data_IF_019116333129
#
_entry.id   IF_019116333129
#
_cell.length_a   1.000
_cell.length_b   1.000
_cell.length_c   1.000
_cell.angle_alpha   90.00
_cell.angle_beta   90.00
_cell.angle_gamma   90.00
#
_symmetry.space_group_name_H-M   'P 1'
#
loop_
_entity.id
_entity.type
_entity.pdbx_description
1 polymer ?
#
# COMPACT_ATOMS: atom_id res chain seq x y z
N UNK A 1 48.99 -69.35 14.53
CA UNK A 1 48.03 -68.05 14.93
C UNK A 1 48.28 -66.67 14.17
N UNK A 2 47.62 -66.67 12.97
CA UNK A 2 47.89 -65.74 11.82
C UNK A 2 46.73 -64.63 11.95
N UNK A 3 46.64 -63.98 12.76
CA UNK A 3 45.90 -62.49 12.44
C UNK A 3 45.69 -62.10 11.57
N UNK A 4 44.50 -61.86 10.89
CA UNK A 4 44.24 -61.09 9.48
C UNK A 4 43.32 -59.89 9.65
N UNK A 5 44.14 -58.32 9.43
CA UNK A 5 43.45 -57.19 9.50
C UNK A 5 42.71 -57.12 8.94
N UNK A 6 40.96 -56.75 9.32
CA UNK A 6 40.06 -56.38 7.93
C UNK A 6 39.83 -54.75 7.64
N UNK A 7 39.51 -54.89 6.28
CA UNK A 7 39.96 -53.67 5.34
C UNK A 7 39.21 -52.92 6.11
N UNK A 8 39.03 -51.23 6.13
CA UNK A 8 38.49 -49.77 6.73
C UNK A 8 37.47 -49.54 5.47
N UNK A 9 36.06 -49.74 5.82
CA UNK A 9 34.96 -49.41 5.24
C UNK A 9 34.66 -48.01 5.41
N UNK A 10 34.87 -47.52 3.11
CA UNK A 10 35.16 -46.18 3.12
C UNK A 10 33.76 -45.72 3.19
N UNK A 11 33.11 -45.13 3.84
CA UNK A 11 31.60 -44.22 3.68
C UNK A 11 32.09 -43.17 2.53
N UNK A 12 31.15 -43.38 1.42
CA UNK A 12 31.19 -42.36 0.33
C UNK A 12 29.99 -41.63 0.32
N UNK A 13 30.50 -40.54 1.19
CA UNK A 13 29.00 -39.65 1.97
C UNK A 13 28.91 -38.87 -0.09
N UNK A 14 27.84 -39.10 -0.65
CA UNK A 14 27.13 -38.74 -1.51
C UNK A 14 26.22 -37.01 -1.12
N UNK A 15 27.39 -36.02 -1.27
CA UNK A 15 26.74 -34.68 -1.19
C UNK A 15 25.75 -34.53 -2.47
N UNK A 16 24.67 -34.87 -1.88
CA UNK A 16 23.88 -34.14 -2.98
C UNK A 16 23.37 -32.72 -3.06
N UNK A 17 24.31 -32.45 -3.89
CA UNK A 17 24.14 -30.35 -4.21
C UNK A 17 22.60 -30.52 -4.70
N UNK A 18 21.61 -30.04 -3.63
CA UNK A 18 20.12 -29.49 -4.31
C UNK A 18 20.61 -27.99 -4.89
N UNK A 19 21.14 -27.86 -6.16
CA UNK A 19 21.17 -26.26 -6.77
C UNK A 19 19.56 -26.36 -7.42
N UNK A 20 18.70 -25.63 -6.18
CA UNK A 20 17.39 -25.14 -6.81
C UNK A 20 18.00 -24.03 -7.38
N UNK A 21 17.34 -23.98 -8.64
CA UNK A 21 17.32 -22.94 -9.42
C UNK A 21 16.59 -22.09 -9.39
N UNK A 22 16.62 -20.50 -8.18
CA UNK A 22 16.24 -19.63 -8.42
C UNK A 22 15.31 -19.32 -9.31
N UNK A 23 14.39 -19.36 -10.33
CA UNK A 23 13.55 -18.39 -11.00
C UNK A 23 13.17 -17.67 -11.00
N UNK A 24 13.91 -16.33 -10.94
CA UNK A 24 13.95 -14.68 -10.79
C UNK A 24 12.31 -14.05 -11.69
N UNK A 25 11.90 -15.54 -11.44
CA UNK A 25 10.02 -14.94 -12.19
C UNK A 25 9.88 -14.08 -11.24
N UNK A 26 9.37 -12.44 -11.99
CA UNK A 26 9.02 -11.90 -10.95
C UNK A 26 7.26 -12.51 -10.86
N UNK A 27 6.82 -12.36 -9.54
CA UNK A 27 5.36 -13.06 -9.38
C UNK A 27 4.36 -12.30 -9.82
N UNK A 28 3.23 -12.76 -10.48
CA UNK A 28 2.22 -11.95 -10.78
C UNK A 28 1.73 -11.18 -9.84
N UNK A 29 1.17 -9.66 -9.90
CA UNK A 29 0.20 -9.15 -9.26
C UNK A 29 -0.59 -9.78 -8.86
N UNK A 30 -1.52 -9.54 -7.57
CA UNK A 30 -2.47 -10.60 -7.08
C UNK A 30 -3.49 -9.65 -7.64
N UNK A 31 -4.97 -10.01 -8.26
CA UNK A 31 -6.17 -8.93 -8.29
C UNK A 31 -6.52 -8.92 -7.47
N UNK A 32 -7.08 -7.43 -7.46
CA UNK A 32 -8.28 -6.78 -5.99
C UNK A 32 -9.28 -8.17 -6.20
N UNK A 33 -10.09 -9.30 -6.71
CA UNK A 33 -10.86 -10.02 -6.55
C UNK A 33 -10.11 -11.44 -5.47
N UNK A 34 -8.79 -11.37 -5.62
CA UNK A 34 -8.62 -12.87 -4.41
C UNK A 34 -8.18 -12.22 -3.47
N UNK A 35 -8.95 -11.34 -2.96
CA UNK A 35 -8.92 -10.54 -1.27
C UNK A 35 -10.83 -11.06 -1.12
N UNK A 36 -11.61 -10.83 -1.98
CA UNK A 36 -13.20 -11.49 -1.76
C UNK A 36 -13.40 -11.65 -0.46
N UNK A 37 -12.72 -12.93 -0.34
CA UNK A 37 -13.02 -13.69 1.39
C UNK A 37 -12.26 -13.01 2.86
N UNK A 38 -11.26 -12.08 2.55
CA UNK A 38 -10.91 -11.16 3.18
C UNK A 38 -11.55 -10.83 4.21
N UNK A 39 -11.44 -10.57 5.63
CA UNK A 39 -12.34 -10.12 6.76
C UNK A 39 -11.59 -9.02 7.50
N UNK A 40 -12.23 -8.14 8.42
CA UNK A 40 -13.24 -7.65 8.23
C UNK A 40 -13.23 -6.96 6.78
N UNK A 41 -14.38 -6.71 5.53
CA UNK A 41 -14.29 -6.39 4.96
C UNK A 41 -14.39 -4.79 4.42
N UNK A 42 -13.50 -4.69 4.17
CA UNK A 42 -13.15 -2.74 4.08
C UNK A 42 -13.99 -1.95 3.20
N UNK A 43 -14.84 -1.08 4.14
CA UNK A 43 -15.20 0.11 3.66
C UNK A 43 -14.67 1.46 3.93
N UNK A 44 -13.88 1.37 2.80
CA UNK A 44 -13.07 3.33 2.52
C UNK A 44 -14.07 4.55 3.49
N UNK A 45 -15.51 4.53 3.35
CA UNK A 45 -16.20 5.47 4.05
C UNK A 45 -16.60 5.43 5.34
N UNK A 46 -16.93 4.55 5.95
CA UNK A 46 -16.73 3.53 7.39
C UNK A 46 -15.39 3.90 7.97
N UNK A 47 -14.46 3.62 7.33
CA UNK A 47 -13.07 3.57 8.06
C UNK A 47 -12.47 4.90 8.17
N UNK A 48 -12.77 5.83 7.31
CA UNK A 48 -12.12 7.06 7.43
C UNK A 48 -13.06 7.82 7.68
N UNK A 49 -14.64 7.79 8.63
CA UNK A 49 -15.26 8.40 9.63
C UNK A 49 -14.50 8.62 10.86
N UNK A 50 -14.63 9.69 11.41
CA UNK A 50 -13.89 9.81 12.64
C UNK A 50 -12.22 10.43 12.68
N UNK A 51 -11.42 9.90 13.28
CA UNK A 51 -10.26 10.41 13.61
C UNK A 51 -9.59 9.26 13.02
N UNK A 52 -8.49 9.38 11.75
CA UNK A 52 -7.65 8.55 12.15
C UNK A 52 -6.30 8.93 11.78
N UNK A 53 -5.32 8.04 12.02
CA UNK A 53 -3.69 8.68 12.16
C UNK A 53 -3.40 7.41 11.05
N UNK A 54 -1.83 7.85 10.84
CA UNK A 54 -0.89 7.10 10.23
C UNK A 54 0.41 7.40 10.66
N UNK A 55 1.09 6.28 10.42
CA UNK A 55 2.55 6.39 10.55
C UNK A 55 3.24 5.54 9.37
N UNK A 56 4.75 6.43 8.90
CA UNK A 56 4.85 5.62 8.13
C UNK A 56 6.26 6.50 7.47
N UNK A 57 6.83 5.35 6.12
CA UNK A 57 7.73 5.97 5.78
C UNK A 57 7.56 6.72 4.10
N UNK A 58 8.68 7.73 3.37
CA UNK A 58 8.42 7.69 2.29
C UNK A 58 9.81 6.33 1.43
N UNK A 59 9.79 6.09 0.30
CA UNK A 59 10.90 5.20 -0.48
C UNK A 59 10.90 5.89 -1.52
N UNK A 60 12.33 5.84 -1.81
CA UNK A 60 12.99 6.36 -3.38
C UNK A 60 12.53 4.80 -3.84
N UNK A 61 13.06 5.14 -5.43
CA UNK A 61 12.37 3.83 -6.43
C UNK A 61 13.02 2.74 -5.99
N UNK A 62 14.13 2.28 -5.01
CA UNK A 62 14.25 1.37 -4.67
C UNK A 62 13.92 0.61 -3.63
N UNK A 63 13.13 1.31 -2.91
CA UNK A 63 12.01 0.71 -1.98
C UNK A 63 13.31 1.13 -0.78
N UNK A 64 13.93 2.24 -0.28
CA UNK A 64 14.82 2.54 0.27
C UNK A 64 14.53 3.62 1.33
N UNK A 65 14.45 4.00 2.74
CA UNK A 65 13.26 4.98 3.71
C UNK A 65 14.04 6.13 3.50
N UNK A 66 13.51 6.97 3.04
CA UNK A 66 13.96 8.31 3.02
C UNK A 66 13.70 9.66 3.88
N UNK A 67 12.26 9.63 4.27
CA UNK A 67 11.75 10.22 5.18
C UNK A 67 10.76 9.99 5.38
N UNK A 68 10.21 10.05 6.97
CA UNK A 68 9.11 9.88 7.76
C UNK A 68 8.22 10.27 7.46
N UNK A 69 7.08 10.01 7.46
CA UNK A 69 5.57 10.88 7.56
C UNK A 69 4.49 10.32 8.17
N UNK A 70 3.70 11.14 8.74
CA UNK A 70 2.44 11.32 9.68
C UNK A 70 1.22 11.70 9.28
N UNK A 71 0.42 11.24 9.22
CA UNK A 71 -0.85 11.61 8.65
C UNK A 71 -2.29 11.73 9.62
N UNK A 72 -2.55 12.60 9.79
CA UNK A 72 -3.74 12.85 10.45
C UNK A 72 -4.88 12.96 9.73
N UNK A 73 -6.44 12.48 9.75
CA UNK A 73 -7.46 12.62 9.21
C UNK A 73 -8.48 12.46 9.88
N UNK A 74 -9.94 13.63 9.39
CA UNK A 74 -10.40 13.47 9.96
C UNK A 74 -11.87 13.88 9.29
N UNK A 75 -13.03 12.71 9.08
CA UNK A 75 -13.67 12.36 7.91
C UNK A 75 -14.99 12.54 9.18
N UNK A 76 -16.01 13.06 8.00
CA UNK A 76 -17.36 12.89 8.25
C UNK A 76 -18.00 12.84 7.22
N UNK A 77 -19.73 12.52 7.57
CA UNK A 77 -20.65 11.50 6.41
C UNK A 77 -21.59 13.42 6.42
N UNK A 78 -21.67 13.63 5.19
CA UNK A 78 -22.50 14.41 4.87
C UNK A 78 -23.34 13.99 3.85
N UNK A 79 -24.42 14.21 3.61
CA UNK A 79 -25.55 13.53 2.83
C UNK A 79 -24.79 12.69 1.45
N UNK A 80 -24.09 11.67 2.57
CA UNK A 80 -23.92 10.00 1.54
C UNK A 80 -22.55 9.88 1.20
N UNK A 81 -22.19 11.63 1.48
CA UNK A 81 -20.62 11.66 0.82
C UNK A 81 -19.78 11.71 2.18
N UNK A 82 -18.58 10.98 2.39
CA UNK A 82 -17.48 11.44 3.20
C UNK A 82 -16.64 12.60 2.39
N UNK A 83 -16.44 13.41 3.78
CA UNK A 83 -15.55 14.64 3.57
C UNK A 83 -14.79 14.08 4.68
N UNK A 84 -12.99 14.50 4.11
CA UNK A 84 -12.08 14.84 5.19
C UNK A 84 -11.33 15.78 4.88
N UNK A 85 -10.63 15.85 6.29
CA UNK A 85 -9.78 16.96 6.21
C UNK A 85 -8.28 15.76 6.86
N UNK A 86 -7.22 16.35 5.69
CA UNK A 86 -6.01 15.65 5.97
C UNK A 86 -5.01 16.19 6.09
N UNK A 87 -4.54 16.16 7.31
CA UNK A 87 -2.99 16.78 7.38
C UNK A 87 -1.85 16.05 6.70
N UNK A 88 -0.92 15.99 6.49
CA UNK A 88 0.45 15.39 6.11
C UNK A 88 1.71 16.63 6.39
N UNK A 89 2.98 15.38 7.48
CA UNK A 89 3.81 15.85 8.30
C UNK A 89 5.25 14.75 7.27
N UNK A 90 5.74 15.34 6.38
CA UNK A 90 6.45 15.02 5.95
C UNK A 90 7.95 15.73 6.18
N UNK A 91 8.84 14.66 6.73
CA UNK A 91 10.34 15.00 7.64
C UNK A 91 10.50 16.53 8.41
N UNK A 92 11.19 17.24 7.82
CA UNK A 92 11.38 18.50 8.09
C UNK A 92 9.98 19.42 7.60
N UNK A 93 9.44 19.70 6.01
CA UNK A 93 8.18 20.25 5.28
C UNK A 93 7.26 20.52 5.88
N UNK A 94 6.95 21.90 5.44
CA UNK A 94 6.10 22.66 5.76
C UNK A 94 4.42 21.51 5.82
N UNK A 95 3.70 21.60 7.44
CA UNK A 95 2.50 20.84 6.72
C UNK A 95 1.80 21.17 5.66
N UNK A 96 1.70 19.97 4.84
CA UNK A 96 0.27 19.90 4.11
C UNK A 96 -1.34 19.53 3.93
N UNK A 97 -2.12 20.41 3.48
CA UNK A 97 -3.36 19.71 3.89
C UNK A 97 -3.99 19.83 2.88
N UNK A 98 -5.00 18.49 2.88
CA UNK A 98 -5.57 17.83 1.77
C UNK A 98 -7.18 17.32 2.08
N UNK A 99 -8.10 18.64 1.31
CA UNK A 99 -9.59 17.82 1.53
C UNK A 99 -10.38 16.69 0.52
N UNK A 100 -10.66 15.90 1.14
CA UNK A 100 -11.27 14.76 -0.17
C UNK A 100 -12.58 14.94 0.30
N UNK A 101 -13.54 14.80 -0.75
CA UNK A 101 -14.84 14.29 -1.38
C UNK A 101 -15.04 13.11 -1.65
N UNK A 102 -15.50 12.00 -1.28
CA UNK A 102 -15.33 10.71 -1.34
C UNK A 102 -17.02 10.03 -1.42
N UNK A 103 -17.58 9.18 -2.51
CA UNK A 103 -18.49 8.83 -2.49
C UNK A 103 -18.73 7.15 -3.13
N UNK A 104 -19.53 6.52 -2.25
CA UNK A 104 -19.74 4.90 -3.18
C UNK A 104 -20.41 5.36 -4.35
N UNK A 105 -19.84 4.67 -5.46
CA UNK A 105 -21.17 4.22 -6.67
C UNK A 105 -22.14 3.32 -6.91
N UNK A 106 -21.23 2.04 -6.74
CA UNK A 106 -21.89 0.89 -6.29
C UNK A 106 -21.45 -0.18 -4.71
N UNK A 107 -21.88 -1.37 -4.77
CA UNK A 107 -20.97 -2.25 -3.70
C UNK A 107 -19.85 -2.44 -3.12
N UNK A 108 -18.75 -1.98 -4.63
CA UNK A 108 -17.68 -2.63 -4.76
C UNK A 108 -16.62 -1.13 -5.16
N UNK A 109 -17.44 0.10 -5.92
CA UNK A 109 -16.97 1.31 -6.50
C UNK A 109 -16.80 2.22 -5.85
N UNK A 110 -15.84 3.07 -5.89
CA UNK A 110 -16.04 4.33 -5.24
C UNK A 110 -15.11 5.58 -5.94
N UNK A 111 -15.34 6.96 -5.68
CA UNK A 111 -14.49 7.73 -6.59
C UNK A 111 -14.45 9.36 -5.30
N UNK A 112 -13.55 10.21 -5.53
CA UNK A 112 -13.08 10.53 -4.84
C UNK A 112 -12.64 12.15 -5.44
N UNK A 113 -12.81 13.33 -4.66
CA UNK A 113 -11.85 14.20 -5.29
C UNK A 113 -11.25 15.02 -4.20
N UNK A 114 -10.16 15.82 -4.39
CA UNK A 114 -9.44 16.82 -3.13
C UNK A 114 -8.61 17.96 -4.22
N UNK A 115 -8.59 19.17 -3.15
CA UNK A 115 -8.46 20.50 -3.48
C UNK A 115 -6.89 19.82 -4.59
N UNK A 116 -6.03 19.26 -4.36
CA UNK A 116 -4.91 18.85 -4.57
C UNK A 116 -4.37 17.48 -5.86
N UNK A 117 -6.24 16.77 -5.88
CA UNK A 117 -6.20 16.18 -7.28
C UNK A 117 -6.78 16.89 -8.50
N UNK A 118 -6.09 16.09 -9.47
CA UNK A 118 -6.51 16.42 -11.31
C UNK A 118 -7.33 15.59 -11.53
N UNK A 119 -8.44 15.79 -11.40
CA UNK A 119 -10.00 15.57 -12.13
C UNK A 119 -10.17 14.45 -11.28
N UNK A 120 -10.74 13.02 -11.37
CA UNK A 120 -11.64 12.28 -10.40
C UNK A 120 -10.58 10.79 -9.53
N UNK A 121 -10.46 10.90 -8.70
CA UNK A 121 -9.64 9.52 -8.24
C UNK A 121 -10.60 8.27 -8.17
N UNK A 122 -10.52 6.90 -8.64
CA UNK A 122 -11.28 6.15 -8.50
C UNK A 122 -10.80 5.10 -7.71
N UNK A 123 -11.34 4.33 -6.69
CA UNK A 123 -10.86 2.78 -6.45
C UNK A 123 -12.17 1.69 -6.38
N UNK A 124 -11.96 0.86 -5.89
CA UNK A 124 -12.64 -0.33 -5.73
C UNK A 124 -11.98 -1.18 -4.33
N UNK A 125 -13.18 -1.68 -3.57
CA UNK A 125 -12.74 -2.62 -2.70
C UNK A 125 -13.60 -4.23 -2.67
N UNK A 126 -12.66 -5.13 -2.20
CA UNK A 126 -12.92 -6.23 -2.64
C UNK A 126 -12.13 -7.20 -0.77
N UNK A 127 -13.27 -7.74 -0.30
CA UNK A 127 -12.98 -8.31 1.09
C UNK A 127 -12.35 -7.31 1.94
N UNK A 128 -10.88 -7.45 2.12
CA UNK A 128 -10.50 -6.88 2.89
C UNK A 128 -9.26 -6.04 2.67
N UNK A 129 -9.58 -5.30 0.80
CA UNK A 129 -8.39 -4.76 0.14
C UNK A 129 -9.56 -3.59 -0.48
N UNK A 130 -8.72 -2.09 -0.48
CA UNK A 130 -9.85 -1.85 -1.22
C UNK A 130 -8.48 -0.30 -2.13
N UNK A 131 -8.23 -0.83 -3.08
CA UNK A 131 -6.89 -0.09 -4.31
C UNK A 131 -7.49 0.97 -4.99
N UNK A 132 -6.75 2.23 -4.70
CA UNK A 132 -7.61 3.25 -6.17
C UNK A 132 -6.02 3.81 -6.39
N UNK A 133 -6.58 4.73 -7.71
CA UNK A 133 -5.65 5.46 -8.05
C UNK A 133 -5.99 6.78 -8.53
N UNK A 134 -5.20 7.99 -8.68
CA UNK A 134 -5.39 9.31 -8.58
C UNK A 134 -4.65 10.30 -9.26
N UNK A 135 -4.00 11.32 -9.93
CA UNK A 135 -3.12 11.97 -10.05
C UNK A 135 -3.32 12.91 -9.33
N UNK A 136 -1.95 13.17 -8.55
CA UNK A 136 -1.39 14.21 -7.57
C UNK A 136 -1.35 15.68 -8.31
N UNK A 137 -1.09 16.76 -8.19
CA UNK A 137 -0.95 18.13 -8.75
C UNK A 137 0.44 18.99 -7.56
N UNK A 138 1.65 17.45 -7.80
CA UNK A 138 2.33 18.59 -6.44
C UNK A 138 2.80 20.18 -7.01
N UNK A 139 2.45 20.56 -7.88
CA UNK A 139 2.56 21.73 -8.38
C UNK A 139 2.01 22.24 -8.95
N UNK A 140 0.36 22.92 -8.78
CA UNK A 140 -1.41 23.53 -9.21
C UNK A 140 -1.03 24.43 -10.25
N UNK A 141 -1.16 24.29 -11.21
CA UNK A 141 -1.42 24.86 -12.73
C UNK A 141 0.00 24.16 -13.61
N UNK A 142 0.57 23.38 -13.07
CA UNK A 142 2.02 23.21 -13.78
C UNK A 142 1.99 22.01 -14.15
N UNK A 143 0.91 20.66 -15.24
CA UNK A 143 1.01 19.77 -15.12
C UNK A 143 2.58 19.03 -15.47
N UNK A 144 3.89 19.34 -15.48
CA UNK A 144 5.04 18.50 -15.28
C UNK A 144 4.82 18.25 -14.26
N UNK A 145 4.60 18.68 -12.73
CA UNK A 145 4.63 17.96 -11.89
C UNK A 145 4.17 17.05 -11.45
N UNK A 146 3.28 16.74 -12.22
CA UNK A 146 1.70 15.71 -11.54
C UNK A 146 2.26 14.23 -11.57
N UNK A 147 1.96 13.82 -10.57
CA UNK A 147 2.54 12.09 -10.57
C UNK A 147 0.99 11.45 -10.53
N UNK A 148 1.27 9.88 -10.69
CA UNK A 148 -0.11 9.26 -10.78
C UNK A 148 0.64 8.23 -9.40
N UNK A 149 -0.29 8.37 -8.23
CA UNK A 149 -0.43 7.80 -7.26
C UNK A 149 -1.14 6.07 -7.81
N UNK A 150 -1.10 5.42 -6.70
CA UNK A 150 -1.78 4.01 -6.78
C UNK A 150 -1.59 3.27 -5.28
N UNK A 151 -2.48 3.55 -4.48
CA UNK A 151 -2.53 2.57 -3.26
C UNK A 151 -3.30 1.62 -3.13
N UNK A 152 -2.74 0.61 -2.37
CA UNK A 152 -2.97 -0.85 -1.97
C UNK A 152 -3.18 -0.47 -0.41
N UNK A 153 -4.91 -0.63 -0.10
CA UNK A 153 -5.10 -0.55 1.19
C UNK A 153 -5.24 -2.01 2.02
N UNK A 154 -4.97 -2.27 2.98
CA UNK A 154 -5.44 -3.81 3.36
C UNK A 154 -5.63 -3.46 4.85
N UNK A 155 -7.14 -3.68 5.56
CA UNK A 155 -7.95 -3.97 6.34
C UNK A 155 -7.21 -4.77 7.85
N UNK A 156 -6.55 -4.67 8.84
CA UNK A 156 -6.24 -5.76 9.35
C UNK A 156 -7.32 -6.16 10.35
N UNK A 157 -7.59 -7.82 10.89
CA UNK A 157 -8.77 -8.44 10.85
C UNK A 157 -9.14 -7.58 12.61
N UNK A 158 -8.53 -7.06 13.11
CA UNK A 158 -9.06 -5.42 14.36
C UNK A 158 -10.03 -4.83 13.84
N UNK A 159 -10.30 -4.86 12.55
CA UNK A 159 -11.04 -3.57 11.64
C UNK A 159 -10.79 -2.59 11.94
N UNK A 160 -9.80 -1.95 12.95
CA UNK A 160 -9.23 -0.47 13.31
C UNK A 160 -7.83 0.23 12.28
N UNK A 161 -7.23 -0.86 12.20
CA UNK A 161 -5.57 -1.18 11.67
C UNK A 161 -6.01 -1.11 10.29
N UNK A 162 -4.73 -0.54 9.61
CA UNK A 162 -5.00 -0.77 7.64
C UNK A 162 -3.65 -0.04 7.48
N UNK A 163 -2.91 -1.11 6.81
CA UNK A 163 -1.58 -0.97 5.79
C UNK A 163 -1.40 -0.31 4.59
N UNK A 164 -1.52 0.81 4.11
CA UNK A 164 -1.55 1.86 3.15
C UNK A 164 -0.01 1.37 2.38
N UNK A 165 0.24 0.88 0.93
CA UNK A 165 0.68 0.98 0.34
C UNK A 165 0.95 1.87 -1.28
N UNK A 166 1.38 2.71 -0.99
CA UNK A 166 1.87 3.87 -2.41
C UNK A 166 2.21 3.13 -3.52
N UNK A 167 2.66 3.13 -4.61
CA UNK A 167 3.47 3.50 -5.74
C UNK A 167 2.96 4.98 -6.60
N UNK A 168 3.87 5.82 -6.57
CA UNK A 168 4.21 7.11 -7.00
C UNK A 168 5.00 6.92 -8.22
N UNK A 169 4.15 7.15 -9.57
CA UNK A 169 5.13 7.32 -10.99
C UNK A 169 5.10 8.24 -11.92
N UNK A 170 5.77 8.79 -12.49
CA UNK A 170 5.93 10.18 -13.11
C UNK A 170 6.10 9.48 -14.65
N UNK A 171 5.33 10.03 -15.56
CA UNK A 171 5.62 9.66 -16.97
C UNK A 171 6.01 8.21 -17.07
N UNK A 172 4.94 7.37 -16.27
CA UNK A 172 5.10 5.97 -16.50
C UNK A 172 5.88 5.12 -15.28
N UNK A 173 6.60 6.04 -14.97
CA UNK A 173 7.91 5.75 -13.93
C UNK A 173 7.85 5.49 -12.94
N UNK A 174 8.27 4.54 -12.17
CA UNK A 174 8.35 4.20 -10.33
C UNK A 174 9.60 5.69 -10.33
N UNK A 175 8.98 6.75 -9.42
CA UNK A 175 10.05 7.30 -8.73
C UNK A 175 10.05 7.24 -7.11
N UNK A 176 9.01 6.89 -6.56
CA UNK A 176 9.08 6.65 -5.01
C UNK A 176 7.90 6.01 -4.35
N UNK A 177 7.64 5.16 -3.58
CA UNK A 177 6.61 4.84 -2.84
C UNK A 177 6.38 5.13 -1.57
N UNK A 178 5.21 4.96 -0.76
CA UNK A 178 5.24 5.41 0.81
C UNK A 178 4.61 4.36 1.12
N UNK A 179 5.11 4.16 2.55
CA UNK A 179 4.15 2.69 3.36
C UNK A 179 3.65 3.20 4.73
N UNK A 180 2.46 3.05 4.76
CA UNK A 180 2.07 3.73 6.13
C UNK A 180 0.85 2.57 6.69
N UNK A 181 1.08 2.77 7.87
CA UNK A 181 0.35 2.10 9.07
C UNK A 181 -1.15 3.14 9.26
N UNK A 182 -2.17 3.18 9.07
CA UNK A 182 -3.43 3.81 9.57
C UNK A 182 -4.10 2.96 10.88
N UNK A 183 -4.53 3.97 11.75
CA UNK A 183 -5.22 3.97 13.03
C UNK A 183 -6.70 4.60 12.96
N UNK A 184 -7.26 3.90 13.56
CA UNK A 184 -9.15 4.52 13.26
C UNK A 184 -8.78 4.46 15.21
N UNK A 185 -8.64 5.89 15.74
CA UNK A 185 -8.46 6.64 17.11
C UNK A 185 -10.22 6.17 17.92
#
# INVERSE_FOLDING_TARGET
MTNSPSPPYRIFLLSFLFVTAFSSGKAAPIPLSAFADGRPAFDPLKFFTGHTRSWGVFENRKGEPTERITTETWGRMVRGELHMEQYLYIGTKPRSHRSWKMRRLDTHHFEATANDVVGIARGAASGNAFFWTFTLALKPGNPLFNVRMTQHMYLQPDGRTMINRDTIRKFGIVVAGVTEQFHRL
#
